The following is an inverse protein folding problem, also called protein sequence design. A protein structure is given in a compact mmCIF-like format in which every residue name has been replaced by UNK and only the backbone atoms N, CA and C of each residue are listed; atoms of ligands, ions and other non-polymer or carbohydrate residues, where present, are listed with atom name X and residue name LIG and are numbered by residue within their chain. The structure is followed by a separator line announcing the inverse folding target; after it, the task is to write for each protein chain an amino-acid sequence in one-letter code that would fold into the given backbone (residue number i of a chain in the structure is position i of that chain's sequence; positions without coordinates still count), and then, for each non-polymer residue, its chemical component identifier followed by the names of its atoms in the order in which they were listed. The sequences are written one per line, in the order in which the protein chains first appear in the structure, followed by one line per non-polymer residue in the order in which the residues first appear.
data_IF_877366599607
#
_entry.id   IF_877366599607
#
_cell.length_a   1.000
_cell.length_b   1.000
_cell.length_c   1.000
_cell.angle_alpha   90.00
_cell.angle_beta   90.00
_cell.angle_gamma   90.00
#
_symmetry.space_group_name_H-M   'P 1'
#
loop_
_entity.id
_entity.type
_entity.pdbx_description
1 polymer ?
#
# COMPACT_ATOMS: atom_id res chain seq x y z
N UNK A 1 -4.98 -66.99 7.84
CA UNK A 1 -5.18 -65.69 7.91
C UNK A 1 -4.31 -64.59 7.95
N UNK A 2 -4.51 -64.07 6.36
CA UNK A 2 -3.91 -62.96 5.57
C UNK A 2 -4.17 -61.65 6.72
N UNK A 3 -2.65 -61.07 7.28
CA UNK A 3 -3.13 -59.68 7.94
C UNK A 3 -2.80 -59.03 6.89
N UNK A 4 -4.18 -58.20 6.62
CA UNK A 4 -3.50 -56.62 5.65
C UNK A 4 -2.98 -55.94 6.66
N UNK A 5 -2.27 -55.54 5.92
CA UNK A 5 -1.60 -54.69 6.85
C UNK A 5 -2.10 -52.93 6.11
N UNK A 6 -3.00 -52.62 6.31
CA UNK A 6 -3.32 -51.05 5.86
C UNK A 6 -2.06 -50.56 6.45
N UNK A 7 -1.52 -50.03 5.60
CA UNK A 7 -0.46 -48.57 5.42
C UNK A 7 -1.32 -47.56 5.44
N UNK A 8 -1.69 -46.66 6.32
CA UNK A 8 -2.19 -45.39 5.86
C UNK A 8 -1.37 -44.54 5.64
N UNK A 9 -1.40 -44.46 4.63
CA UNK A 9 -0.29 -43.88 3.82
C UNK A 9 -0.82 -41.92 4.23
N UNK A 10 0.18 -41.56 5.54
CA UNK A 10 0.03 -39.89 5.80
C UNK A 10 0.81 -39.29 4.59
N UNK A 11 -0.43 -38.84 3.85
CA UNK A 11 0.14 -37.57 2.92
C UNK A 11 0.69 -36.33 3.77
N UNK A 12 2.20 -36.14 3.91
CA UNK A 12 2.25 -34.69 4.44
C UNK A 12 1.22 -33.77 3.80
N UNK A 13 0.93 -32.85 5.25
CA UNK A 13 0.71 -31.31 4.88
C UNK A 13 1.84 -30.40 3.89
N UNK A 14 1.08 -29.91 2.74
CA UNK A 14 2.57 -29.59 2.05
C UNK A 14 2.43 -28.21 2.73
N UNK A 15 2.95 -27.99 3.16
CA UNK A 15 4.02 -26.31 3.75
C UNK A 15 3.52 -25.81 2.75
N UNK A 16 2.95 -24.40 2.97
CA UNK A 16 3.20 -23.23 1.73
C UNK A 16 3.98 -22.26 2.21
N UNK A 17 4.59 -21.70 0.77
CA UNK A 17 5.30 -20.62 0.59
C UNK A 17 5.09 -19.62 2.13
N UNK A 18 6.74 -19.23 2.57
CA UNK A 18 6.51 -18.55 3.07
C UNK A 18 5.93 -16.87 2.65
N UNK A 19 4.57 -16.45 2.72
CA UNK A 19 4.08 -14.93 1.42
C UNK A 19 4.48 -13.50 2.54
N UNK A 20 4.45 -12.72 1.41
CA UNK A 20 4.58 -11.40 2.06
C UNK A 20 3.79 -10.87 1.65
N UNK A 21 3.34 -9.34 2.40
CA UNK A 21 2.28 -8.75 2.07
C UNK A 21 2.61 -7.46 2.64
N UNK A 22 2.14 -6.14 1.91
CA UNK A 22 2.42 -4.69 2.63
C UNK A 22 0.94 -4.53 2.84
N UNK A 23 1.00 -3.33 3.90
CA UNK A 23 0.22 -2.86 4.42
C UNK A 23 0.75 -0.84 4.66
N UNK A 24 -0.26 -0.30 4.35
CA UNK A 24 -0.20 1.54 3.70
C UNK A 24 -0.61 1.84 5.45
N UNK A 25 0.20 2.75 5.76
CA UNK A 25 0.67 3.63 7.11
C UNK A 25 -0.53 2.82 8.47
N UNK A 26 -1.49 2.88 8.61
CA UNK A 26 -1.78 2.31 9.93
C UNK A 26 -3.12 1.29 9.48
N UNK A 27 -3.43 0.96 8.33
CA UNK A 27 -4.27 -0.42 7.49
C UNK A 27 -4.07 -1.37 7.99
N UNK A 28 -5.00 -1.98 7.83
CA UNK A 28 -4.80 -3.29 8.47
C UNK A 28 -4.88 -4.61 6.82
N UNK A 29 -4.60 -5.72 7.13
CA UNK A 29 -4.88 -7.10 5.84
C UNK A 29 -5.73 -8.23 6.43
N UNK A 30 -6.13 -8.86 5.71
CA UNK A 30 -6.93 -9.76 6.64
C UNK A 30 -5.66 -11.39 5.34
N UNK A 31 -5.35 -12.05 6.56
CA UNK A 31 -4.51 -12.98 5.85
C UNK A 31 -5.31 -14.17 5.86
N UNK A 32 -5.40 -15.36 4.95
CA UNK A 32 -5.61 -16.28 5.02
C UNK A 32 -4.89 -17.41 5.39
N UNK A 33 -5.17 -18.28 5.93
CA UNK A 33 -4.19 -19.71 6.33
C UNK A 33 -4.72 -20.99 5.00
N UNK A 34 -4.00 -21.62 4.43
CA UNK A 34 -4.85 -23.23 3.84
C UNK A 34 -3.99 -24.15 3.83
N UNK A 35 -4.76 -25.12 4.47
CA UNK A 35 -3.81 -26.16 4.72
C UNK A 35 -4.22 -27.09 3.41
N UNK A 36 -3.58 -28.11 2.65
CA UNK A 36 -3.98 -28.90 1.85
C UNK A 36 -3.55 -30.77 1.96
N UNK A 37 -4.89 -31.44 2.07
CA UNK A 37 -4.89 -32.33 2.71
C UNK A 37 -5.45 -32.65 3.75
N UNK A 38 -5.23 -33.97 4.65
CA UNK A 38 -5.62 -34.13 6.43
C UNK A 38 -7.20 -34.19 6.13
N UNK A 39 -7.75 -34.97 7.35
CA UNK A 39 -9.11 -35.08 8.08
C UNK A 39 -9.81 -34.36 8.30
N UNK A 40 -10.99 -34.07 7.85
CA UNK A 40 -11.76 -32.80 8.43
C UNK A 40 -12.64 -32.79 9.66
N UNK A 41 -12.54 -32.35 10.59
CA UNK A 41 -12.52 -30.50 10.92
C UNK A 41 -11.34 -30.48 10.80
N UNK A 42 -10.85 -29.33 10.15
CA UNK A 42 -9.11 -28.64 10.03
C UNK A 42 -9.82 -27.68 11.23
N UNK A 43 -8.84 -27.28 11.91
CA UNK A 43 -8.52 -26.16 13.30
C UNK A 43 -7.80 -25.35 12.91
N UNK A 44 -7.57 -24.14 12.72
CA UNK A 44 -6.38 -23.26 12.33
C UNK A 44 -6.41 -22.00 13.80
N UNK A 45 -5.07 -22.22 13.99
CA UNK A 45 -4.46 -20.95 14.84
C UNK A 45 -3.47 -20.01 14.46
N UNK A 46 -3.52 -18.79 14.10
CA UNK A 46 -2.47 -17.47 14.37
C UNK A 46 -2.12 -17.00 15.40
N UNK A 47 -0.58 -16.97 15.25
CA UNK A 47 0.16 -16.21 16.14
C UNK A 47 1.08 -15.25 15.92
N UNK A 48 0.49 -13.97 16.32
CA UNK A 48 1.09 -12.42 15.49
C UNK A 48 2.31 -12.41 16.33
N UNK A 49 2.96 -11.13 15.97
CA UNK A 49 4.24 -11.13 16.16
C UNK A 49 4.21 -10.78 17.64
N UNK A 50 3.59 -9.99 18.34
CA UNK A 50 3.49 -9.93 19.19
C UNK A 50 3.05 -10.99 20.47
N UNK A 51 3.00 -12.45 19.90
CA UNK A 51 2.78 -13.79 20.48
C UNK A 51 1.46 -13.85 20.92
N UNK A 52 0.15 -13.24 20.26
CA UNK A 52 -1.21 -13.24 20.79
C UNK A 52 -1.83 -14.06 19.84
N UNK A 53 -2.51 -15.35 19.67
CA UNK A 53 -3.10 -16.30 19.23
C UNK A 53 -4.93 -15.79 18.90
N UNK A 54 -5.13 -16.66 18.02
CA UNK A 54 -6.38 -15.54 17.47
C UNK A 54 -6.83 -17.38 17.07
N UNK A 55 -8.24 -17.31 17.06
CA UNK A 55 -8.71 -19.04 16.02
C UNK A 55 -9.34 -18.64 15.03
N UNK A 56 -9.01 -19.37 14.12
CA UNK A 56 -9.92 -19.33 12.67
C UNK A 56 -8.92 -19.21 11.12
N UNK A 57 -9.66 -19.40 10.54
CA UNK A 57 -8.89 -20.21 9.36
C UNK A 57 -7.86 -18.78 8.62
N UNK A 58 -8.77 -17.46 8.97
CA UNK A 58 -8.64 -15.91 8.59
C UNK A 58 -8.00 -15.07 10.05
N UNK A 59 -7.22 -14.13 10.19
CA UNK A 59 -6.96 -12.90 10.45
C UNK A 59 -6.74 -11.91 10.24
N UNK A 60 -7.42 -11.00 11.01
CA UNK A 60 -7.10 -9.12 10.70
C UNK A 60 -5.26 -8.92 11.23
N UNK A 61 -4.57 -8.88 10.27
CA UNK A 61 -3.39 -8.74 10.60
C UNK A 61 -3.25 -7.07 10.33
N UNK A 62 -2.73 -5.93 11.37
CA UNK A 62 -2.53 -4.53 11.66
C UNK A 62 -0.76 -4.30 12.14
N UNK A 63 -0.22 -5.70 12.42
CA UNK A 63 1.39 -5.23 12.88
C UNK A 63 2.63 -5.99 11.66
N UNK A 64 3.26 -5.13 11.86
CA UNK A 64 4.42 -5.38 10.71
C UNK A 64 5.08 -7.31 11.48
N UNK A 65 5.51 -7.61 11.22
CA UNK A 65 6.62 -9.17 11.55
C UNK A 65 6.23 -10.23 10.54
N UNK A 66 6.49 -11.19 11.29
CA UNK A 66 5.82 -12.49 11.30
C UNK A 66 4.31 -12.84 11.77
N UNK A 67 3.73 -13.26 10.79
CA UNK A 67 2.52 -13.94 11.57
C UNK A 67 2.74 -15.43 11.42
N UNK A 68 2.81 -16.44 12.24
CA UNK A 68 2.33 -18.20 12.14
C UNK A 68 1.07 -18.52 12.46
N UNK A 69 0.68 -19.20 11.18
CA UNK A 69 -0.73 -19.86 11.51
C UNK A 69 -0.16 -21.42 11.64
N UNK A 70 -0.96 -22.42 12.35
CA UNK A 70 -0.93 -23.64 12.68
C UNK A 70 -2.55 -24.69 12.27
N UNK A 71 -2.58 -25.21 11.59
CA UNK A 71 -3.42 -26.29 11.11
C UNK A 71 -3.28 -27.46 11.64
N UNK A 72 -4.33 -27.91 12.55
CA UNK A 72 -4.78 -29.25 12.76
C UNK A 72 -6.07 -29.79 12.77
N UNK A 73 -5.71 -31.19 12.03
CA UNK A 73 -6.78 -32.15 11.47
C UNK A 73 -7.08 -32.90 12.79
N UNK A 74 -8.68 -33.59 12.52
CA UNK A 74 -9.40 -34.88 13.31
C UNK A 74 -8.14 -35.60 13.74
N UNK A 75 -7.13 -35.48 13.40
CA UNK A 75 -6.14 -36.91 13.65
C UNK A 75 -5.36 -36.75 14.11
N UNK A 76 -5.01 -34.84 14.64
CA UNK A 76 -4.13 -34.41 15.56
C UNK A 76 -3.04 -34.48 14.33
N UNK A 77 -2.81 -34.37 13.41
CA UNK A 77 -2.01 -33.92 12.53
C UNK A 77 -2.06 -32.44 12.03
N UNK A 78 -0.42 -31.80 12.39
CA UNK A 78 -0.29 -30.91 12.05
C UNK A 78 0.27 -30.04 11.19
N UNK A 79 -0.01 -28.79 10.12
CA UNK A 79 0.77 -28.20 9.23
C UNK A 79 1.15 -26.72 10.23
N UNK A 80 1.74 -26.09 9.31
CA UNK A 80 1.92 -24.93 10.22
C UNK A 80 2.52 -24.29 8.62
N UNK A 81 2.76 -22.27 8.58
CA UNK A 81 3.07 -21.83 7.64
C UNK A 81 3.16 -20.23 8.35
N UNK A 82 3.99 -19.06 7.64
CA UNK A 82 4.22 -17.85 8.25
C UNK A 82 3.73 -16.77 6.98
N UNK A 83 3.42 -15.94 7.28
CA UNK A 83 3.27 -14.60 6.28
C UNK A 83 3.70 -13.34 6.98
N UNK A 84 4.43 -12.97 6.23
CA UNK A 84 5.42 -11.55 6.31
C UNK A 84 4.47 -10.51 6.25
N UNK A 85 4.02 -9.88 7.19
CA UNK A 85 3.91 -8.10 7.14
C UNK A 85 4.54 -7.00 7.23
N UNK A 86 4.81 -6.22 6.15
CA UNK A 86 5.67 -5.00 5.58
C UNK A 86 4.87 -4.21 6.15
N UNK A 87 4.78 -2.84 7.00
CA UNK A 87 4.20 -1.46 7.12
C UNK A 87 4.79 -0.69 6.27
N UNK A 88 4.19 0.22 5.24
CA UNK A 88 5.18 1.37 4.24
C UNK A 88 4.16 2.49 4.86
N UNK A 89 4.75 3.50 5.73
CA UNK A 89 5.10 4.21 6.55
C UNK A 89 4.36 5.35 5.61
N UNK A 90 2.96 6.38 5.98
CA UNK A 90 2.72 7.56 5.31
C UNK A 90 4.12 8.23 5.20
N UNK A 91 4.24 8.76 4.39
CA UNK A 91 5.62 9.85 3.72
C UNK A 91 5.31 11.05 3.11
N UNK A 92 3.85 11.50 3.85
CA UNK A 92 3.19 12.96 3.22
C UNK A 92 3.62 14.29 4.13
N UNK A 93 4.10 13.76 5.43
CA UNK A 93 4.43 14.69 6.79
C UNK A 93 5.76 15.16 5.99
N UNK A 94 6.49 14.37 5.56
CA UNK A 94 8.00 14.92 4.99
C UNK A 94 7.95 15.42 3.95
N UNK A 95 6.81 15.41 3.19
CA UNK A 95 6.67 16.20 1.50
C UNK A 95 6.25 17.41 1.41
N UNK A 96 7.33 18.44 0.93
CA UNK A 96 7.10 19.38 0.45
C UNK A 96 6.56 20.05 -0.89
N UNK A 97 5.18 20.34 -1.05
CA UNK A 97 5.38 21.42 -2.62
C UNK A 97 5.33 22.33 -2.76
N UNK A 98 6.49 22.72 -3.31
CA UNK A 98 7.01 23.82 -3.73
C UNK A 98 6.22 24.45 -5.00
N UNK A 99 5.37 25.34 -4.70
CA UNK A 99 4.39 26.39 -5.56
C UNK A 99 3.73 27.85 -4.98
N UNK A 100 4.33 28.54 -6.01
CA UNK A 100 4.07 30.20 -5.49
C UNK A 100 2.83 30.77 -5.80
N UNK A 101 2.78 31.68 -5.61
CA UNK A 101 1.24 32.83 -6.09
C UNK A 101 1.98 33.49 -7.36
N UNK A 102 1.19 33.63 -8.63
CA UNK A 102 1.81 33.46 -9.65
C UNK A 102 0.36 34.81 -10.06
N UNK A 103 0.47 35.12 -11.59
CA UNK A 103 -0.25 35.73 -12.18
C UNK A 103 -0.51 34.97 -13.50
N UNK A 104 -1.99 35.63 -14.17
CA UNK A 104 -2.48 34.64 -15.17
C UNK A 104 -2.01 35.01 -15.95
N UNK A 105 -1.41 33.63 -17.21
CA UNK A 105 -0.30 33.37 -18.12
C UNK A 105 0.72 32.97 -17.91
N UNK A 106 1.70 33.25 -16.37
CA UNK A 106 2.89 33.62 -16.40
C UNK A 106 3.14 31.89 -15.88
N UNK A 107 4.59 31.52 -16.41
CA UNK A 107 5.03 29.79 -16.06
C UNK A 107 5.53 30.46 -14.49
N UNK A 108 5.17 29.20 -13.91
CA UNK A 108 5.99 29.24 -12.66
C UNK A 108 6.26 27.29 -12.44
N UNK A 109 7.68 26.88 -12.07
CA UNK A 109 7.43 25.40 -11.29
C UNK A 109 7.18 24.76 -10.06
N UNK A 110 6.37 24.09 -10.71
CA UNK A 110 5.48 23.46 -9.77
C UNK A 110 6.45 22.01 -9.28
N UNK A 111 7.14 22.07 -7.94
CA UNK A 111 7.66 20.61 -7.79
C UNK A 111 7.62 19.94 -6.67
N UNK A 112 8.11 19.27 -6.08
CA UNK A 112 7.77 18.43 -5.11
C UNK A 112 9.50 18.07 -4.22
N UNK A 113 9.14 18.39 -2.91
CA UNK A 113 10.94 17.72 -2.68
C UNK A 113 10.28 17.01 -0.90
N UNK A 114 11.42 15.58 -0.95
CA UNK A 114 10.93 14.67 0.65
C UNK A 114 10.31 13.62 0.39
N UNK A 115 9.85 13.45 -1.21
CA UNK A 115 9.45 12.23 -1.86
C UNK A 115 10.31 11.55 -2.37
N UNK A 116 10.25 10.08 -1.45
CA UNK A 116 11.07 9.17 -0.92
C UNK A 116 11.64 8.35 -2.63
N UNK A 117 12.44 7.76 -2.48
CA UNK A 117 12.59 6.92 -3.70
C UNK A 117 11.68 5.94 -3.83
N UNK A 118 11.47 5.42 -5.37
CA UNK A 118 10.35 4.29 -5.65
C UNK A 118 9.03 4.83 -5.47
N UNK A 119 8.99 6.25 -5.54
CA UNK A 119 7.55 6.29 -5.73
C UNK A 119 7.28 6.88 -7.18
N UNK A 120 6.23 7.03 -7.98
CA UNK A 120 5.25 7.55 -9.43
C UNK A 120 4.73 8.65 -8.77
N UNK A 121 4.83 9.45 -9.03
CA UNK A 121 3.89 10.79 -8.89
C UNK A 121 2.94 11.43 -9.70
N UNK A 122 1.81 11.65 -9.66
CA UNK A 122 0.59 11.92 -10.38
C UNK A 122 -0.03 13.32 -9.65
N UNK A 123 0.67 14.71 -10.28
CA UNK A 123 -0.03 15.55 -10.41
C UNK A 123 -1.56 16.14 -10.95
N UNK A 124 -2.34 16.91 -10.23
CA UNK A 124 -3.47 17.67 -10.70
C UNK A 124 -3.03 19.18 -10.11
N UNK A 125 -2.94 19.98 -11.02
CA UNK A 125 -2.90 21.36 -10.77
C UNK A 125 -3.78 22.25 -10.79
N UNK A 126 -5.45 21.91 -10.80
CA UNK A 126 -6.85 22.45 -10.30
C UNK A 126 -7.11 22.72 -11.84
N UNK A 127 -8.20 23.74 -11.82
CA UNK A 127 -8.79 24.75 -12.72
C UNK A 127 -7.94 25.33 -13.52
N UNK A 128 -8.10 25.27 -14.75
CA UNK A 128 -7.11 26.01 -15.67
C UNK A 128 -5.97 26.39 -15.63
N UNK A 129 -5.46 25.03 -15.23
CA UNK A 129 -4.34 25.54 -15.33
C UNK A 129 -3.55 24.28 -16.96
N UNK A 130 -2.43 24.72 -17.32
CA UNK A 130 -1.45 24.37 -18.61
C UNK A 130 0.02 23.81 -18.17
N UNK A 131 0.44 22.55 -18.20
CA UNK A 131 -0.14 21.62 -18.52
C UNK A 131 -1.87 21.38 -17.11
N UNK A 132 -2.61 20.78 -17.28
CA UNK A 132 -3.92 20.37 -16.25
C UNK A 132 -2.78 19.17 -14.87
N UNK A 133 -2.47 18.09 -15.70
CA UNK A 133 -1.37 17.02 -15.07
C UNK A 133 -0.05 16.51 -15.35
N UNK A 134 0.17 16.26 -14.69
CA UNK A 134 1.75 15.59 -14.69
C UNK A 134 2.28 14.81 -14.47
N UNK A 135 3.21 13.79 -14.48
CA UNK A 135 3.48 12.16 -13.72
C UNK A 135 5.26 12.72 -13.46
N UNK A 136 5.98 13.73 -13.90
CA UNK A 136 6.95 14.41 -13.53
C UNK A 136 7.16 15.01 -12.12
N UNK A 137 8.22 15.03 -11.37
CA UNK A 137 8.66 15.35 -9.99
C UNK A 137 8.63 16.86 -9.84
N UNK A 138 8.23 17.33 -11.32
CA UNK A 138 8.83 19.06 -11.38
C UNK A 138 8.22 19.37 -12.43
N UNK A 139 7.04 20.24 -12.63
CA UNK A 139 6.53 20.63 -14.10
C UNK A 139 6.31 22.10 -13.95
N UNK A 140 6.17 23.10 -15.34
CA UNK A 140 6.17 24.00 -15.81
C UNK A 140 4.62 24.21 -16.00
N UNK A 141 4.07 25.12 -15.21
CA UNK A 141 2.70 25.16 -15.19
C UNK A 141 2.07 27.17 -15.12
N UNK A 142 1.28 26.82 -16.31
CA UNK A 142 0.72 28.34 -16.13
C UNK A 142 -0.94 28.20 -16.04
N UNK A 143 -1.77 29.51 -15.92
CA UNK A 143 -3.01 29.35 -15.11
C UNK A 143 -3.68 30.33 -16.11
N UNK A 144 -5.11 29.75 -16.58
CA UNK A 144 -5.43 31.10 -17.39
C UNK A 144 -6.76 31.53 -16.65
N UNK A 145 -6.86 31.44 -15.50
CA UNK A 145 -7.77 32.08 -14.81
C UNK A 145 -7.59 32.38 -13.54
N UNK A 146 -7.87 33.73 -12.85
CA UNK A 146 -7.26 33.79 -11.74
C UNK A 146 -8.28 33.46 -10.31
N UNK A 147 -7.92 32.92 -8.83
CA UNK A 147 -8.44 32.95 -8.08
C UNK A 147 -7.59 31.97 -7.26
N UNK A 148 -8.19 31.24 -6.33
CA UNK A 148 -7.57 30.33 -5.72
C UNK A 148 -7.10 28.87 -6.33
N UNK A 149 -6.11 27.89 -6.82
CA UNK A 149 -5.87 27.03 -7.52
C UNK A 149 -5.53 25.93 -6.06
N UNK A 150 -6.35 25.14 -6.21
CA UNK A 150 -5.64 23.81 -5.24
C UNK A 150 -4.79 22.93 -6.10
N UNK A 151 -3.55 22.60 -5.62
CA UNK A 151 -2.39 21.63 -6.57
C UNK A 151 -2.60 20.56 -5.66
N UNK A 152 -2.63 19.03 -6.44
CA UNK A 152 -2.76 18.09 -5.69
C UNK A 152 -1.53 16.68 -5.93
N UNK A 153 -0.66 16.58 -5.38
CA UNK A 153 0.31 15.59 -5.68
C UNK A 153 -0.44 14.10 -5.37
N UNK A 154 -0.60 13.39 -5.91
CA UNK A 154 -0.51 12.00 -5.31
C UNK A 154 0.67 10.98 -5.93
N UNK A 155 0.75 10.26 -5.25
CA UNK A 155 2.37 9.54 -4.80
C UNK A 155 1.77 7.99 -4.72
N UNK A 156 2.39 7.12 -5.55
CA UNK A 156 2.02 5.77 -5.26
C UNK A 156 3.10 4.76 -5.75
N UNK A 157 3.53 3.82 -4.59
CA UNK A 157 4.76 2.88 -4.27
C UNK A 157 4.07 1.93 -4.56
N UNK A 158 4.29 0.91 -5.83
CA UNK A 158 3.77 -0.57 -6.02
C UNK A 158 5.18 -1.19 -5.11
N UNK A 159 4.58 -3.14 -5.10
CA UNK A 159 5.18 -3.83 -4.47
C UNK A 159 5.36 -5.10 -5.11
N UNK A 160 6.64 -5.74 -5.65
CA UNK A 160 5.86 -7.39 -6.03
C UNK A 160 6.40 -8.04 -5.22
N UNK A 161 6.08 -9.39 -5.64
CA UNK A 161 6.10 -10.50 -4.57
C UNK A 161 5.28 -10.43 -3.26
N UNK A 162 3.97 -9.59 -3.39
CA UNK A 162 2.83 -9.98 -2.76
C UNK A 162 2.30 -11.40 -2.72
N UNK A 163 1.89 -12.19 -1.69
CA UNK A 163 1.09 -13.74 -2.19
C UNK A 163 0.12 -13.49 -2.96
N UNK A 164 0.16 -14.56 -3.45
CA UNK A 164 -1.29 -14.89 -4.96
C UNK A 164 -0.84 -14.26 -5.98
N UNK A 165 0.14 -13.60 -6.12
CA UNK A 165 0.46 -12.41 -7.82
C UNK A 165 -0.07 -11.60 -7.79
N UNK A 166 -0.47 -11.30 -6.98
CA UNK A 166 -1.31 -9.77 -6.59
C UNK A 166 -0.10 -8.36 -6.03
N UNK A 167 -0.32 -7.28 -6.89
CA UNK A 167 0.55 -5.82 -6.69
C UNK A 167 -0.29 -5.15 -5.69
N UNK A 168 0.63 -5.29 -4.04
CA UNK A 168 0.69 -4.30 -3.18
C UNK A 168 1.08 -2.66 -3.59
N UNK A 169 -0.31 -2.42 -3.48
CA UNK A 169 -0.30 -0.52 -3.89
C UNK A 169 -0.30 0.17 -2.70
N UNK A 170 0.41 1.07 -2.11
CA UNK A 170 0.06 2.42 -1.62
C UNK A 170 0.45 3.21 -2.28
N UNK A 171 -0.82 4.22 -2.06
CA UNK A 171 -0.95 5.84 -2.78
C UNK A 171 -1.31 6.69 -1.16
N UNK A 172 -1.03 7.86 -1.60
CA UNK A 172 -1.36 9.02 -0.68
C UNK A 172 -0.91 10.43 -1.39
N UNK A 173 -1.96 11.24 -0.59
CA UNK A 173 -2.58 12.24 -1.56
C UNK A 173 -1.63 13.40 -0.77
N UNK A 174 -1.19 14.77 -1.25
CA UNK A 174 -0.59 15.99 -0.45
C UNK A 174 -1.48 16.99 -1.39
N UNK A 175 -1.68 17.99 -0.66
CA UNK A 175 -2.31 18.85 -1.20
C UNK A 175 -1.73 20.47 -0.75
N UNK A 176 -1.67 21.35 -1.89
CA UNK A 176 -1.05 23.35 -1.21
C UNK A 176 -2.20 23.55 -2.47
N UNK A 177 -2.37 25.31 -1.76
CA UNK A 177 -3.16 26.18 -2.92
C UNK A 177 -2.23 27.21 -2.74
N UNK A 178 -2.54 27.91 -3.93
CA UNK A 178 -1.58 29.08 -4.56
C UNK A 178 -2.56 30.48 -4.66
N UNK A 179 -2.62 31.56 -4.64
CA UNK A 179 -3.60 32.36 -5.55
C UNK A 179 -2.90 32.73 -7.21
N UNK A 180 -3.57 33.19 -7.54
CA UNK A 180 -3.84 33.45 -8.94
C UNK A 180 -4.40 34.92 -9.49
N UNK A 181 -3.42 35.79 -9.75
CA UNK A 181 -3.79 37.08 -9.22
C UNK A 181 -3.94 37.58 -11.23
N UNK A 182 -4.43 39.27 -11.14
CA UNK A 182 -3.95 39.81 -12.84
C UNK A 182 -3.20 40.26 -12.65
N UNK A 183 -2.48 40.99 -13.61
CA UNK A 183 -1.08 41.35 -14.07
C UNK A 183 -2.00 43.02 -13.91
N UNK A 184 -1.40 43.78 -12.70
CA UNK A 184 -2.30 45.13 -12.66
C UNK A 184 -0.83 45.51 -12.73
N UNK A 185 -0.82 46.78 -14.00
CA UNK A 185 0.36 47.63 -14.78
C UNK A 185 1.30 48.07 -14.39
N UNK A 186 2.07 47.34 -12.08
CA UNK A 186 3.70 47.70 -12.47
C UNK A 186 3.72 46.47 -12.07
N UNK A 187 4.32 44.99 -12.65
CA UNK A 187 5.12 43.70 -12.11
C UNK A 187 4.41 43.15 -10.87
N UNK A 188 3.62 43.05 -10.58
CA UNK A 188 3.09 42.58 -9.08
C UNK A 188 1.41 42.35 -9.61
N UNK A 189 1.38 40.89 -9.15
CA UNK A 189 0.21 40.08 -9.01
C UNK A 189 -0.91 40.85 -8.19
N UNK A 190 -2.01 41.25 -8.40
CA UNK A 190 -3.19 41.43 -7.35
C UNK A 190 -4.43 40.73 -7.58
#
# INVERSE_FOLDING_TARGET
MKKIIFILLLLPFLTNAQETSYICGSGTKTLTATATGGTAPITYTWTSPSAVTTTGATVTAGAAGVWTWNATDANGCTATGTHTITIEPDPTAGITINATNSCVGANQTISATGVPAGYTYSWDFGSGATPATSTSNSSSVSYSTTGTKTISLTITKAFTGSANGCSDTCTWTKTTTITIGNLTGSSSCS
#
